data_IF_862193088396
#
_entry.id   IF_862193088396
#
_cell.length_a   1.000
_cell.length_b   1.000
_cell.length_c   1.000
_cell.angle_alpha   90.00
_cell.angle_beta   90.00
_cell.angle_gamma   90.00
#
_symmetry.space_group_name_H-M   'P 1'
#
loop_
_entity.id
_entity.type
_entity.pdbx_description
1 polymer ?
#
# COMPACT_ATOMS: atom_id res chain seq x y z
N UNK A 1 7.42 -16.72 10.44
CA UNK A 1 5.72 -16.00 9.17
C UNK A 1 7.17 -15.82 7.65
N UNK A 2 6.64 -15.77 7.05
CA UNK A 2 7.40 -15.33 6.02
C UNK A 2 6.61 -14.12 5.17
N UNK A 3 7.61 -13.12 5.03
CA UNK A 3 7.02 -11.87 4.05
C UNK A 3 6.42 -12.80 2.68
N UNK A 4 4.94 -11.95 2.44
CA UNK A 4 4.51 -12.28 1.16
C UNK A 4 4.36 -11.42 0.07
N UNK A 5 4.94 -11.57 -1.10
CA UNK A 5 5.23 -10.32 -2.00
C UNK A 5 3.48 -9.56 -1.63
N UNK A 6 3.12 -8.46 -1.85
CA UNK A 6 2.19 -7.67 -2.24
C UNK A 6 1.90 -7.69 -3.44
N UNK A 7 0.71 -7.15 -3.23
CA UNK A 7 -0.11 -6.75 -4.69
C UNK A 7 -0.49 -5.26 -4.59
N UNK A 8 0.43 -4.10 -5.84
CA UNK A 8 0.23 -3.06 -5.86
C UNK A 8 0.34 -2.51 -6.87
N UNK A 9 -0.46 -3.18 -7.89
CA UNK A 9 -0.98 -3.10 -9.43
C UNK A 9 -2.44 -2.89 -9.22
N UNK A 10 -3.15 -3.07 -8.62
CA UNK A 10 -4.85 -3.29 -8.57
C UNK A 10 -5.26 -2.20 -9.40
N UNK A 11 -6.17 -2.29 -10.38
CA UNK A 11 -6.16 -1.60 -11.41
C UNK A 11 -8.58 -1.29 -11.19
N UNK A 12 -8.78 -0.29 -11.95
CA UNK A 12 -10.14 -0.21 -12.02
C UNK A 12 -10.86 -1.34 -12.94
N UNK A 13 -10.01 -1.84 -13.99
CA UNK A 13 -10.39 -3.38 -14.76
C UNK A 13 -10.97 -4.56 -14.24
N UNK A 14 -9.93 -4.59 -13.00
CA UNK A 14 -9.82 -5.84 -11.85
C UNK A 14 -11.12 -5.88 -10.66
N UNK A 15 -11.64 -4.63 -11.20
CA UNK A 15 -13.10 -4.13 -10.27
C UNK A 15 -14.43 -4.43 -11.25
N UNK A 16 -14.25 -4.02 -12.09
CA UNK A 16 -15.17 -3.90 -13.72
C UNK A 16 -15.20 -5.71 -14.25
N UNK A 17 -14.04 -6.30 -14.26
CA UNK A 17 -13.54 -7.52 -14.59
C UNK A 17 -13.37 -8.50 -13.75
N UNK A 18 -14.05 -8.71 -13.02
CA UNK A 18 -14.00 -9.29 -11.56
C UNK A 18 -12.60 -10.24 -11.42
N UNK A 19 -11.52 -9.81 -11.17
CA UNK A 19 -9.86 -10.71 -11.34
C UNK A 19 -10.05 -11.14 -9.74
N UNK A 20 -9.03 -11.78 -9.75
CA UNK A 20 -8.70 -12.04 -8.02
C UNK A 20 -8.03 -10.99 -7.39
N UNK A 21 -7.33 -10.01 -8.44
CA UNK A 21 -7.16 -8.75 -7.57
C UNK A 21 -8.32 -7.60 -7.57
N UNK A 22 -9.52 -7.76 -7.55
CA UNK A 22 -11.24 -6.76 -7.83
C UNK A 22 -11.72 -6.49 -6.55
N UNK A 23 -11.11 -7.31 -5.74
CA UNK A 23 -12.00 -7.64 -4.06
C UNK A 23 -10.73 -7.56 -3.54
N UNK A 24 -11.09 -6.37 -1.99
CA UNK A 24 -10.21 -7.03 -0.72
C UNK A 24 -10.66 -7.72 -0.28
N UNK A 25 -10.38 -8.95 0.03
CA UNK A 25 -10.65 -10.40 0.89
C UNK A 25 -9.64 -10.58 2.12
N UNK A 26 -10.09 -12.25 2.91
CA UNK A 26 -9.49 -12.39 4.05
C UNK A 26 -8.07 -12.60 3.77
N UNK A 27 -7.59 -13.01 2.98
CA UNK A 27 -6.37 -13.65 1.92
C UNK A 27 -5.76 -12.17 1.93
N UNK A 28 -6.24 -10.95 0.84
CA UNK A 28 -5.46 -9.28 1.38
C UNK A 28 -5.92 -9.22 2.78
N UNK A 29 -6.45 -9.05 3.48
CA UNK A 29 -6.33 -8.73 4.70
C UNK A 29 -5.20 -9.48 5.55
N UNK A 30 -5.05 -10.85 5.28
CA UNK A 30 -4.06 -12.12 6.61
C UNK A 30 -2.65 -11.69 5.52
N UNK A 31 -2.68 -11.05 4.51
CA UNK A 31 -0.93 -10.84 3.49
C UNK A 31 -0.73 -9.73 4.59
N UNK A 32 -1.36 -8.50 4.23
CA UNK A 32 -1.01 -6.94 4.64
C UNK A 32 -1.09 -7.01 6.33
N UNK A 33 -1.88 -7.64 6.76
CA UNK A 33 -1.66 -7.99 8.34
C UNK A 33 -0.08 -8.59 8.53
N UNK A 34 0.08 -9.30 7.91
CA UNK A 34 1.68 -10.64 8.60
C UNK A 34 2.60 -9.76 7.54
N UNK A 35 2.32 -8.98 6.67
CA UNK A 35 3.89 -7.99 6.23
C UNK A 35 3.76 -7.05 6.79
N UNK A 36 2.60 -5.91 7.36
CA UNK A 36 3.25 -4.75 8.28
C UNK A 36 3.29 -5.47 9.62
N UNK A 37 3.28 -6.73 10.83
CA UNK A 37 3.74 -7.09 11.86
C UNK A 37 4.98 -7.48 11.42
N UNK A 38 5.92 -8.15 10.26
CA UNK A 38 7.02 -8.42 9.88
C UNK A 38 7.84 -6.86 9.72
N UNK A 39 7.24 -6.36 8.72
CA UNK A 39 7.98 -5.23 8.49
C UNK A 39 7.83 -4.31 9.61
N UNK A 40 7.08 -4.32 10.66
CA UNK A 40 7.32 -3.89 11.87
C UNK A 40 8.30 -3.98 13.16
N UNK A 41 8.48 -5.40 13.22
CA UNK A 41 9.25 -5.96 13.45
C UNK A 41 10.96 -5.40 13.10
N UNK A 42 11.21 -5.53 11.96
CA UNK A 42 12.34 -5.50 11.33
C UNK A 42 12.61 -4.16 11.72
N UNK A 43 11.84 -3.10 11.23
CA UNK A 43 11.88 -1.20 11.42
C UNK A 43 12.11 -1.39 13.23
N UNK A 44 11.57 -1.84 13.80
CA UNK A 44 11.59 -1.75 15.47
C UNK A 44 13.40 -2.30 15.79
N UNK A 45 13.63 -3.08 14.95
CA UNK A 45 15.10 -3.93 15.33
C UNK A 45 16.20 -3.03 14.43
N UNK A 46 16.09 -2.59 13.71
CA UNK A 46 16.88 -1.22 12.94
C UNK A 46 16.71 0.38 13.87
N UNK A 47 15.69 0.86 13.65
CA UNK A 47 15.48 2.02 14.76
C UNK A 47 16.11 2.17 16.37
N UNK A 48 15.94 0.56 16.64
CA UNK A 48 16.76 0.23 17.88
C UNK A 48 14.98 0.91 19.20
N UNK A 49 13.79 1.06 18.66
CA UNK A 49 13.17 2.09 19.47
C UNK A 49 12.23 0.12 19.06
N UNK A 50 10.86 0.05 20.01
CA UNK A 50 9.98 -0.78 20.04
C UNK A 50 8.48 0.57 19.14
N UNK A 51 8.30 -0.08 17.63
CA UNK A 51 6.82 0.44 17.16
C UNK A 51 5.57 -0.16 18.08
N UNK A 52 4.83 0.54 18.41
CA UNK A 52 3.09 0.02 18.70
C UNK A 52 2.68 -0.50 17.71
N UNK A 53 2.22 -1.53 17.84
CA UNK A 53 1.53 -2.96 17.11
C UNK A 53 0.67 -3.43 17.61
N UNK A 54 -0.72 -3.24 17.76
CA UNK A 54 -2.15 -3.43 18.30
C UNK A 54 -2.25 -5.14 16.95
N UNK A 55 -2.01 -6.22 17.94
CA UNK A 55 -2.22 -7.58 17.24
C UNK A 55 -3.58 -7.73 17.04
N UNK A 56 -4.65 -8.03 15.93
CA UNK A 56 -5.76 -8.25 15.50
C UNK A 56 -5.79 -9.84 15.28
N UNK A 57 -6.93 -10.40 15.78
CA UNK A 57 -7.36 -12.10 15.30
C UNK A 57 -7.48 -11.80 14.10
N UNK A 58 -7.43 -12.68 13.27
CA UNK A 58 -7.28 -13.44 12.16
C UNK A 58 -8.68 -13.08 11.47
N UNK A 59 -9.46 -12.45 10.93
CA UNK A 59 -10.54 -12.68 10.11
C UNK A 59 -10.64 -13.84 9.80
N UNK A 60 -12.32 -14.52 10.52
CA UNK A 60 -12.59 -15.52 10.25
C UNK A 60 -13.76 -14.97 8.93
N UNK A 61 -14.05 -16.03 7.97
CA UNK A 61 -15.64 -15.84 7.25
C UNK A 61 -16.92 -15.36 7.59
N UNK A 62 -16.79 -15.25 8.92
CA UNK A 62 -17.98 -15.27 10.21
C UNK A 62 -17.78 -13.84 11.01
N UNK A 63 -17.52 -12.70 10.71
CA UNK A 63 -17.20 -11.14 10.89
C UNK A 63 -18.48 -10.49 10.55
N UNK A 64 -19.21 -10.01 11.63
CA UNK A 64 -20.36 -9.27 11.18
C UNK A 64 -19.42 -7.80 10.52
N UNK A 65 -20.46 -7.13 10.22
CA UNK A 65 -19.84 -5.48 8.97
C UNK A 65 -19.28 -4.64 10.25
N UNK A 66 -19.34 -4.52 11.69
CA UNK A 66 -18.66 -3.67 12.97
C UNK A 66 -17.61 -4.08 13.23
N UNK A 67 -17.37 -5.66 13.42
CA UNK A 67 -16.16 -6.02 13.69
C UNK A 67 -15.50 -6.17 12.38
N UNK A 68 -15.51 -6.12 11.42
CA UNK A 68 -14.67 -6.24 9.81
C UNK A 68 -14.08 -4.68 9.80
N UNK A 69 -15.03 -3.63 10.47
CA UNK A 69 -14.62 -2.29 10.05
C UNK A 69 -13.34 -2.13 11.42
N UNK A 70 -13.74 -2.32 12.57
CA UNK A 70 -12.93 -2.09 13.57
C UNK A 70 -11.62 -2.95 13.19
N UNK A 71 -11.52 -3.94 12.54
CA UNK A 71 -10.08 -4.70 12.64
C UNK A 71 -9.36 -3.54 10.97
N UNK A 72 -10.55 -3.58 10.20
CA UNK A 72 -9.72 -3.15 9.42
C UNK A 72 -8.51 -0.98 9.60
N UNK A 73 -9.53 -0.33 10.93
CA UNK A 73 -9.16 0.70 11.25
C UNK A 73 -8.21 0.40 11.92
N UNK A 74 -8.18 -0.54 12.52
CA UNK A 74 -6.55 -1.32 13.57
C UNK A 74 -5.55 -1.51 12.78
N UNK A 75 -5.84 -2.37 11.90
CA UNK A 75 -4.64 -2.48 10.50
C UNK A 75 -4.35 -1.68 9.90
N UNK A 76 -4.98 -0.55 9.73
CA UNK A 76 -5.01 1.24 8.98
C UNK A 76 -3.80 1.59 9.64
N UNK A 77 -3.94 1.67 10.86
CA UNK A 77 -3.94 2.34 11.87
C UNK A 77 -2.56 1.76 12.20
N UNK A 78 -2.35 0.57 12.33
CA UNK A 78 -0.65 -0.42 12.85
C UNK A 78 0.30 0.21 11.49
N UNK A 79 -0.30 0.41 10.26
CA UNK A 79 0.61 0.79 8.76
C UNK A 79 0.69 2.42 9.06
N UNK A 80 -0.03 3.16 9.82
CA UNK A 80 0.04 4.52 10.04
C UNK A 80 0.94 4.57 10.79
N UNK A 81 1.34 4.20 12.28
CA UNK A 81 1.92 4.14 12.98
C UNK A 81 3.19 3.82 12.68
N UNK A 82 3.65 2.93 11.83
CA UNK A 82 4.89 1.94 11.20
C UNK A 82 5.28 2.99 10.15
N UNK A 83 4.18 3.88 9.31
CA UNK A 83 4.61 4.99 8.58
C UNK A 83 5.62 5.85 9.17
N UNK A 84 4.68 6.66 10.26
CA UNK A 84 5.45 7.27 11.58
C UNK A 84 6.71 7.50 11.36
N UNK A 85 6.81 5.98 12.04
CA UNK A 85 7.73 5.82 13.05
C UNK A 85 8.96 5.72 12.14
N UNK A 86 9.10 5.81 10.50
CA UNK A 86 9.94 5.80 9.79
C UNK A 86 9.90 6.90 9.26
N UNK A 87 9.36 7.79 9.00
CA UNK A 87 9.12 8.92 8.52
C UNK A 87 10.84 9.90 8.71
N UNK A 88 11.25 9.80 9.75
CA UNK A 88 12.70 10.20 9.70
C UNK A 88 14.12 9.53 8.62
N UNK A 89 13.70 8.28 7.77
CA UNK A 89 14.43 7.39 7.14
C UNK A 89 14.53 8.35 6.01
N UNK A 90 13.27 8.97 5.35
CA UNK A 90 13.09 9.52 4.32
C UNK A 90 13.03 8.21 3.44
N UNK A 91 12.24 7.14 3.14
CA UNK A 91 12.03 5.95 2.60
C UNK A 91 10.63 6.58 1.74
N UNK A 92 11.23 5.72 0.00
CA UNK A 92 10.26 6.46 -1.11
C UNK A 92 9.45 5.28 -0.57
N UNK A 93 8.36 5.76 -1.00
CA UNK A 93 6.77 4.92 -0.41
C UNK A 93 5.80 4.83 0.92
N UNK A 94 6.69 5.95 1.80
CA UNK A 94 6.24 6.27 2.98
C UNK A 94 5.62 7.61 3.48
N UNK A 95 5.83 8.85 2.41
CA UNK A 95 5.00 9.85 2.31
C UNK A 95 3.61 10.24 2.13
N UNK A 96 3.17 9.50 1.67
CA UNK A 96 1.70 9.57 1.46
C UNK A 96 1.00 9.00 2.62
N UNK A 97 0.38 10.00 3.35
CA UNK A 97 -0.77 9.29 4.90
C UNK A 97 -1.59 8.36 4.73
N UNK A 98 -1.51 7.30 5.69
CA UNK A 98 -2.91 6.11 5.05
C UNK A 98 -3.97 6.35 6.07
N UNK A 99 -5.14 6.91 5.31
CA UNK A 99 -6.60 6.84 5.97
C UNK A 99 -6.89 5.85 6.69
N UNK A 100 -7.26 5.73 7.78
CA UNK A 100 -7.20 4.53 8.97
C UNK A 100 -8.63 4.59 10.08
N UNK A 101 -9.15 5.78 9.50
CA UNK A 101 -10.38 6.18 10.33
C UNK A 101 -11.43 5.69 9.46
N UNK A 102 -12.03 4.85 9.16
CA UNK A 102 -13.07 4.30 8.19
C UNK A 102 -14.40 4.19 9.07
N UNK A 103 -15.20 5.02 8.53
CA UNK A 103 -16.79 4.69 9.27
C UNK A 103 -17.83 4.06 8.25
N UNK A 104 -18.80 3.49 8.94
CA UNK A 104 -19.40 2.41 8.22
C UNK A 104 -21.19 3.33 8.02
N UNK A 105 -21.25 3.08 6.74
CA UNK A 105 -22.33 3.78 6.43
C UNK A 105 -22.57 3.64 4.62
N UNK A 106 -23.96 3.58 4.08
CA UNK A 106 -24.28 3.33 2.49
C UNK A 106 -23.38 4.80 1.46
N UNK A 107 -23.67 6.23 2.43
CA UNK A 107 -22.97 7.17 2.01
C UNK A 107 -21.62 7.68 2.54
N UNK A 108 -21.12 6.62 3.83
CA UNK A 108 -19.22 7.19 3.90
C UNK A 108 -18.37 5.97 2.69
N UNK A 109 -17.32 6.98 2.64
CA UNK A 109 -16.19 6.81 1.67
C UNK A 109 -15.94 4.86 1.84
N UNK A 110 -15.73 3.98 1.28
CA UNK A 110 -15.16 2.59 1.44
C UNK A 110 -13.89 2.52 0.76
N UNK A 111 -12.90 2.02 1.22
CA UNK A 111 -11.52 2.12 0.80
C UNK A 111 -11.89 1.26 -0.87
N UNK A 112 -10.66 2.27 -1.96
CA UNK A 112 -10.67 1.49 -3.08
C UNK A 112 -9.49 1.12 -3.51
N UNK A 113 -9.36 0.53 -4.27
CA UNK A 113 -7.82 -0.09 -4.87
C UNK A 113 -6.85 0.85 -4.88
N UNK A 114 -6.84 2.16 -5.02
CA UNK A 114 -5.84 3.04 -4.68
C UNK A 114 -5.31 2.65 -3.35
N UNK A 115 -6.08 2.86 -2.50
CA UNK A 115 -5.98 2.67 -1.13
C UNK A 115 -5.34 1.33 -0.70
N UNK A 116 -5.93 0.16 -1.00
CA UNK A 116 -5.31 -0.57 -0.63
C UNK A 116 -3.68 -0.79 -1.60
N UNK A 117 -3.64 -0.39 -2.86
CA UNK A 117 -2.32 -0.48 -3.55
C UNK A 117 -1.44 0.60 -2.18
N UNK A 118 -2.04 1.43 -1.70
CA UNK A 118 -1.16 2.54 -1.36
C UNK A 118 -0.61 1.80 0.00
N UNK A 119 -1.91 0.76 0.57
CA UNK A 119 -1.13 0.45 2.11
C UNK A 119 -0.40 -0.79 1.93
N UNK A 120 -0.31 -1.44 0.70
CA UNK A 120 0.94 -2.67 0.72
C UNK A 120 2.20 -1.85 0.04
N UNK A 121 2.11 -0.65 -0.87
CA UNK A 121 3.36 -0.14 -1.19
C UNK A 121 4.07 0.31 0.00
N UNK A 122 3.57 0.90 0.83
CA UNK A 122 3.99 1.71 1.66
C UNK A 122 4.76 0.41 2.82
N UNK A 123 4.02 -0.66 3.13
CA UNK A 123 4.28 -1.92 4.02
C UNK A 123 5.72 -2.33 3.54
N UNK A 124 5.32 -2.14 1.65
CA UNK A 124 6.50 -3.06 0.86
C UNK A 124 7.82 -2.24 1.01
N UNK A 125 7.89 -0.75 1.24
CA UNK A 125 9.05 -0.16 0.48
C UNK A 125 9.88 0.10 2.11
N UNK A 126 9.22 -0.25 3.55
CA UNK A 126 9.80 -0.64 4.72
C UNK A 126 10.22 -1.54 4.63
N UNK A 127 9.66 -2.55 4.49
CA UNK A 127 10.07 -3.65 4.61
C UNK A 127 11.96 -4.12 3.42
N UNK A 128 11.38 -3.30 2.40
CA UNK A 128 12.67 -3.53 1.27
C UNK A 128 13.59 -2.47 1.46
N UNK A 129 13.69 -1.42 2.16
CA UNK A 129 14.66 -0.65 2.98
C UNK A 129 15.78 -1.35 3.37
N UNK A 130 15.59 -2.58 4.59
CA UNK A 130 16.43 -2.95 5.30
C UNK A 130 16.40 -4.57 4.83
N UNK A 131 14.93 -5.35 4.57
CA UNK A 131 15.19 -6.69 4.12
C UNK A 131 16.80 -6.77 3.26
N UNK A 132 16.51 -5.78 2.29
CA UNK A 132 17.57 -5.95 1.20
C UNK A 132 17.67 -6.89 0.34
N UNK A 133 16.10 -7.00 -0.24
CA UNK A 133 15.46 -7.14 -1.44
C UNK A 133 15.82 -5.75 -1.57
N UNK A 134 16.90 -5.32 -2.94
CA UNK A 134 17.15 -4.21 -3.23
C UNK A 134 15.64 -3.99 -3.98
N UNK A 135 15.03 -2.71 -3.79
CA UNK A 135 14.58 -2.52 -4.93
C UNK A 135 14.35 -2.89 -6.12
N UNK A 136 14.07 -3.55 -6.90
CA UNK A 136 13.99 -3.96 -8.03
C UNK A 136 14.25 -2.42 -9.01
N UNK A 137 15.97 -2.90 -9.34
CA UNK A 137 16.50 -1.49 -10.18
C UNK A 137 15.36 -0.69 -11.01
N UNK A 138 14.86 0.50 -10.41
CA UNK A 138 13.55 1.12 -10.29
C UNK A 138 13.77 1.41 -12.27
N UNK A 139 12.88 0.68 -12.40
CA UNK A 139 12.89 0.15 -14.35
C UNK A 139 13.34 1.80 -14.62
N UNK A 140 14.11 1.34 -15.75
CA UNK A 140 14.96 2.85 -16.94
C UNK A 140 13.64 3.09 -17.49
N UNK A 141 13.07 3.91 -17.76
CA UNK A 141 11.86 4.38 -18.74
C UNK A 141 12.74 4.06 -20.31
N UNK A 142 11.77 3.04 -20.70
CA UNK A 142 12.46 2.53 -22.33
C UNK A 142 11.96 3.70 -23.47
N UNK A 143 11.31 4.63 -23.01
CA UNK A 143 11.11 5.82 -23.99
C UNK A 143 10.39 7.26 -22.98
N UNK A 144 9.42 8.18 -24.08
CA UNK A 144 9.05 9.28 -23.26
C UNK A 144 7.42 8.57 -22.99
N UNK A 145 7.09 8.55 -21.81
CA UNK A 145 6.18 8.43 -21.74
C UNK A 145 5.27 9.57 -21.28
N UNK A 146 3.71 8.99 -22.21
CA UNK A 146 2.33 10.41 -22.02
C UNK A 146 1.14 9.81 -21.49
N UNK A 147 0.96 10.28 -20.47
CA UNK A 147 -0.17 10.25 -19.92
C UNK A 147 -1.64 10.80 -19.91
N UNK A 148 -2.83 10.15 -20.94
CA UNK A 148 -4.02 10.60 -21.57
C UNK A 148 -4.24 11.43 -20.59
N UNK A 149 -5.40 12.30 -20.89
CA UNK A 149 -6.23 12.64 -20.97
C UNK A 149 -7.94 11.87 -20.07
N UNK A 150 -8.15 11.75 -19.32
CA UNK A 150 -9.85 11.26 -18.82
C UNK A 150 -8.93 9.46 -18.21
N UNK A 151 -7.58 9.25 -18.74
CA UNK A 151 -7.33 7.62 -18.28
C UNK A 151 -6.44 8.03 -17.03
N UNK A 152 -6.64 7.08 -16.42
CA UNK A 152 -6.05 6.82 -15.28
C UNK A 152 -4.97 7.55 -14.58
N UNK A 153 -4.99 7.60 -13.03
CA UNK A 153 -4.03 7.95 -11.52
C UNK A 153 -2.98 6.68 -12.05
N UNK A 154 -1.67 6.77 -12.98
CA UNK A 154 -0.35 5.97 -12.83
C UNK A 154 -0.05 5.93 -11.50
N UNK A 155 0.04 4.85 -11.01
CA UNK A 155 0.70 4.43 -9.83
C UNK A 155 2.77 3.32 -10.44
N UNK A 156 3.30 4.02 -9.73
CA UNK A 156 4.95 3.47 -9.58
C UNK A 156 5.10 3.64 -8.24
N UNK A 157 6.21 2.73 -7.87
CA UNK A 157 6.68 2.23 -6.81
C UNK A 157 7.89 3.39 -6.78
N UNK A 158 8.93 3.22 -7.59
CA UNK A 158 9.74 4.17 -8.61
C UNK A 158 10.17 4.53 -10.25
N UNK A 159 10.50 5.24 -10.26
CA UNK A 159 10.56 5.55 -12.08
C UNK A 159 12.34 6.34 -11.92
N UNK A 160 12.93 5.86 -12.60
CA UNK A 160 14.09 6.10 -13.21
C UNK A 160 13.82 6.69 -14.48
N UNK A 161 14.11 8.31 -14.64
CA UNK A 161 13.85 9.13 -16.05
C UNK A 161 14.76 8.49 -16.98
N UNK A 162 15.84 7.84 -17.08
CA UNK A 162 17.15 7.99 -17.74
C UNK A 162 17.28 8.34 -19.36
N UNK A 163 16.95 9.61 -18.88
CA UNK A 163 17.01 10.94 -19.89
C UNK A 163 15.15 10.83 -20.97
N UNK A 164 14.31 9.96 -20.48
CA UNK A 164 13.27 10.36 -21.09
C UNK A 164 12.05 11.47 -20.27
N UNK A 165 11.33 11.59 -20.90
CA UNK A 165 10.56 12.44 -20.21
C UNK A 165 9.11 11.91 -20.12
N UNK A 166 8.59 12.36 -19.24
CA UNK A 166 6.93 12.04 -18.67
C UNK A 166 6.28 13.18 -18.64
N UNK A 167 5.41 13.51 -19.57
CA UNK A 167 4.39 14.39 -19.91
C UNK A 167 2.89 14.05 -19.86
N UNK A 168 2.54 14.41 -18.67
CA UNK A 168 1.24 14.67 -18.42
C UNK A 168 -0.04 15.48 -18.63
N UNK A 169 -1.01 15.29 -19.42
CA UNK A 169 -1.67 15.94 -20.50
C UNK A 169 -3.09 16.28 -19.47
N UNK A 170 -3.43 17.56 -19.34
CA UNK A 170 -4.68 18.04 -18.75
C UNK A 170 -4.76 17.14 -17.60
N UNK A 171 -5.73 16.28 -17.22
CA UNK A 171 -6.37 15.31 -15.37
C UNK A 171 -5.63 14.65 -15.49
N UNK A 172 -4.76 13.79 -15.95
CA UNK A 172 -3.88 12.59 -16.15
C UNK A 172 -3.01 12.87 -14.32
N UNK A 173 -2.75 12.07 -13.55
CA UNK A 173 -1.94 11.86 -12.77
C UNK A 173 -0.86 10.69 -12.05
N UNK A 174 -0.20 10.89 -12.48
CA UNK A 174 1.14 10.21 -11.88
C UNK A 174 1.09 10.35 -10.52
N UNK A 175 1.56 9.12 -9.96
CA UNK A 175 1.99 8.98 -8.04
C UNK A 175 3.06 7.89 -8.04
N UNK A 176 4.07 8.41 -7.86
CA UNK A 176 5.53 7.44 -7.38
C UNK A 176 5.26 7.59 -6.28
N UNK A 177 5.28 6.47 -6.25
CA UNK A 177 4.91 6.06 -4.42
C UNK A 177 5.63 5.79 -3.61
#
# INVERSE_FOLDING_TARGET
MSYVPPIKDRALSDVTTPTSKGYFNVADFTRIYGNAKLASGLAAAMLGTPIAFTVIAVPTTTKNATTILADLNTLLGNIEVLRLAVAGESIPGTTAEIKDDYVAGPTQPAPDYINVNLWESTVDAIWDNWNGDSLEVCPDLAGDVVVGNGETKIYVDCVNTNGHTITINGTGVLYVI
#
